data_IF_390939621494
#
_entry.id   IF_390939621494
#
_cell.length_a   1.000
_cell.length_b   1.000
_cell.length_c   1.000
_cell.angle_alpha   90.00
_cell.angle_beta   90.00
_cell.angle_gamma   90.00
#
_symmetry.space_group_name_H-M   'P 1'
#
loop_
_entity.id
_entity.type
_entity.pdbx_description
1 polymer ?
#
# COMPACT_ATOMS: atom_id res chain seq x y z
N UNK A 1 5.43 15.37 19.56
CA UNK A 1 5.41 13.60 19.59
C UNK A 1 5.86 13.29 18.25
N UNK A 2 6.00 12.74 18.16
CA UNK A 2 6.76 12.35 16.59
C UNK A 2 6.04 11.42 16.21
N UNK A 3 5.68 11.25 14.79
CA UNK A 3 4.51 10.44 14.10
C UNK A 3 4.71 9.05 14.06
N UNK A 4 5.80 8.54 14.38
CA UNK A 4 6.38 7.14 14.81
C UNK A 4 6.02 7.00 16.31
N UNK A 5 5.83 7.56 17.62
CA UNK A 5 5.65 7.66 18.53
C UNK A 5 3.93 7.81 18.57
N UNK A 6 3.07 8.34 18.04
CA UNK A 6 1.75 7.93 17.85
C UNK A 6 1.60 6.89 17.60
N UNK A 7 1.79 5.95 16.22
CA UNK A 7 1.85 4.82 15.60
C UNK A 7 2.10 3.71 16.93
N UNK A 8 3.59 4.01 17.85
CA UNK A 8 3.58 3.07 18.45
C UNK A 8 2.64 3.56 19.99
N UNK A 9 2.03 4.34 20.06
CA UNK A 9 1.61 4.91 21.07
C UNK A 9 -0.12 4.10 20.56
N UNK A 10 -0.75 3.89 19.65
CA UNK A 10 -2.01 3.31 18.95
C UNK A 10 -2.92 4.76 18.98
N UNK A 11 -2.48 6.05 19.08
CA UNK A 11 -3.18 7.19 19.05
C UNK A 11 -3.71 7.88 17.99
N UNK A 12 -3.58 6.75 16.73
CA UNK A 12 -4.03 7.70 15.54
C UNK A 12 -5.33 6.68 14.89
N UNK A 13 -6.00 7.16 14.15
CA UNK A 13 -6.55 6.26 13.04
C UNK A 13 -6.19 6.24 12.08
N UNK A 14 -5.83 7.20 11.48
CA UNK A 14 -5.19 8.00 10.30
C UNK A 14 -4.05 7.97 10.26
N UNK A 15 -3.07 7.75 9.46
CA UNK A 15 -2.12 7.88 8.94
C UNK A 15 -1.10 8.61 7.38
N UNK A 16 -1.12 9.51 7.26
CA UNK A 16 -0.81 10.44 6.21
C UNK A 16 0.70 10.66 6.12
N UNK A 17 1.40 10.33 4.99
CA UNK A 17 2.88 10.40 4.96
C UNK A 17 2.82 11.31 3.45
N UNK A 18 2.66 12.42 3.16
CA UNK A 18 2.97 13.32 2.11
C UNK A 18 4.52 13.72 1.52
N UNK A 19 5.09 14.29 2.55
CA UNK A 19 6.29 15.10 2.45
C UNK A 19 7.20 15.36 4.27
N UNK A 20 8.15 14.94 3.62
CA UNK A 20 9.77 15.89 4.98
C UNK A 20 9.18 14.39 6.18
N UNK A 21 9.03 12.99 5.91
CA UNK A 21 9.21 12.04 6.79
C UNK A 21 10.67 11.75 7.08
N UNK A 22 12.01 12.46 7.05
CA UNK A 22 13.37 12.21 7.12
C UNK A 22 13.62 11.32 8.46
N UNK A 23 13.12 12.00 9.45
CA UNK A 23 12.67 11.10 10.90
C UNK A 23 12.45 9.36 10.93
N UNK A 24 11.53 9.47 9.70
CA UNK A 24 10.76 7.96 9.13
C UNK A 24 11.78 7.36 8.12
N UNK A 25 12.52 7.97 7.63
CA UNK A 25 13.30 7.29 6.11
C UNK A 25 14.57 6.65 6.70
N UNK A 26 14.66 7.69 7.95
CA UNK A 26 16.01 7.03 8.93
C UNK A 26 15.80 5.88 9.92
N UNK A 27 14.47 5.99 9.85
CA UNK A 27 14.19 5.08 11.21
C UNK A 27 13.10 3.75 10.28
N UNK A 28 13.43 3.14 9.35
CA UNK A 28 12.50 2.52 8.75
C UNK A 28 12.16 1.33 9.53
N UNK A 29 13.22 0.80 9.89
CA UNK A 29 13.00 -0.91 10.68
C UNK A 29 12.09 -0.30 12.06
N UNK A 30 11.91 0.64 12.87
CA UNK A 30 11.35 1.09 13.90
C UNK A 30 9.94 1.28 13.40
N UNK A 31 9.31 2.22 12.31
CA UNK A 31 8.27 2.56 11.64
C UNK A 31 7.54 1.20 11.43
N UNK A 32 8.29 0.03 10.56
CA UNK A 32 7.69 -1.34 10.17
C UNK A 32 7.42 -2.10 11.46
N UNK A 33 8.01 -2.22 12.52
CA UNK A 33 7.56 -2.76 13.72
C UNK A 33 6.75 -2.07 14.38
N UNK A 34 6.51 -0.56 15.00
CA UNK A 34 5.35 0.07 14.92
C UNK A 34 4.05 -0.30 14.28
N UNK A 35 4.31 -0.30 12.84
CA UNK A 35 2.71 -0.27 11.85
C UNK A 35 2.42 -2.11 11.89
N UNK A 36 3.27 -3.19 12.43
CA UNK A 36 2.94 -4.53 12.50
C UNK A 36 2.38 -4.76 13.77
N UNK A 37 3.03 -3.95 14.61
CA UNK A 37 2.08 -3.55 16.35
C UNK A 37 0.92 -2.96 16.23
N UNK A 38 0.71 -2.05 15.13
CA UNK A 38 -0.08 -0.87 15.63
C UNK A 38 -1.77 -2.01 15.08
N UNK A 39 -3.02 -1.32 16.58
CA UNK A 39 -4.04 -1.84 16.48
C UNK A 39 -5.71 -0.66 16.27
N UNK A 40 -4.74 0.15 16.00
CA UNK A 40 -5.83 1.59 16.06
C UNK A 40 -5.92 2.04 14.25
N UNK A 41 -4.90 2.18 13.60
CA UNK A 41 -5.16 2.67 12.22
C UNK A 41 -5.68 2.35 11.31
N UNK A 42 -7.16 3.02 10.93
CA UNK A 42 -8.20 2.71 9.90
C UNK A 42 -7.28 3.03 8.38
N UNK A 43 -7.30 3.68 8.38
CA UNK A 43 -6.74 4.44 7.25
C UNK A 43 -5.12 5.31 6.60
N UNK A 44 -4.48 3.99 5.95
CA UNK A 44 -3.20 4.63 5.21
C UNK A 44 -3.48 5.55 4.43
N UNK A 45 -2.71 6.67 3.92
CA UNK A 45 -2.30 7.21 3.01
C UNK A 45 -0.92 8.00 2.81
N UNK A 46 0.03 6.96 1.67
CA UNK A 46 1.67 7.57 1.36
C UNK A 46 1.64 7.80 0.23
N UNK A 47 1.74 9.51 -0.07
CA UNK A 47 1.68 9.79 -1.20
C UNK A 47 3.08 10.83 -1.13
N UNK A 48 3.16 11.64 -1.96
CA UNK A 48 4.68 12.85 -3.12
C UNK A 48 5.87 11.62 -2.61
N UNK A 49 6.79 12.29 -1.83
CA UNK A 49 7.92 12.24 -2.08
C UNK A 49 8.48 10.88 -0.76
N UNK A 50 7.43 10.79 0.12
CA UNK A 50 7.59 9.76 1.50
C UNK A 50 8.00 8.64 0.76
N UNK A 51 7.52 7.64 -0.13
CA UNK A 51 8.16 6.45 -0.85
C UNK A 51 8.92 6.28 -1.44
N UNK A 52 8.92 7.92 -2.42
CA UNK A 52 9.79 8.36 -3.69
C UNK A 52 11.23 7.96 -2.55
N UNK A 53 11.70 9.18 -1.47
CA UNK A 53 12.69 9.10 -0.89
C UNK A 53 13.26 7.97 -0.09
N UNK A 54 12.49 6.76 0.56
CA UNK A 54 13.05 5.08 0.51
C UNK A 54 13.80 4.66 -0.54
N UNK A 55 14.52 3.88 0.00
CA UNK A 55 15.29 2.75 -0.79
C UNK A 55 14.20 1.33 -0.93
N UNK A 56 14.38 1.14 -2.02
CA UNK A 56 12.97 -0.48 -2.69
C UNK A 56 13.05 -1.08 -1.51
N UNK A 57 13.69 -1.31 -0.54
CA UNK A 57 13.77 -2.60 0.12
C UNK A 57 13.21 -1.97 1.27
N UNK A 58 13.48 -0.99 1.85
CA UNK A 58 12.73 -0.17 2.80
C UNK A 58 11.39 0.32 2.40
N UNK A 59 11.25 0.54 1.20
CA UNK A 59 9.39 1.07 0.63
C UNK A 59 8.57 -0.29 0.58
N UNK A 60 9.14 -1.48 0.66
CA UNK A 60 8.45 -3.12 0.10
C UNK A 60 8.26 -3.05 1.69
N UNK A 61 8.93 -3.28 3.03
CA UNK A 61 8.74 -3.56 3.45
C UNK A 61 7.76 -2.74 4.56
N UNK A 62 7.64 -1.15 4.51
CA UNK A 62 6.69 -0.29 4.93
C UNK A 62 5.26 -0.77 4.41
N UNK A 63 5.34 -1.29 3.30
CA UNK A 63 3.73 -1.24 2.43
C UNK A 63 3.26 -2.86 2.61
N UNK A 64 4.33 -4.19 3.02
CA UNK A 64 4.06 -4.92 3.24
C UNK A 64 3.36 -5.08 4.71
N UNK A 65 4.01 -3.66 5.92
CA UNK A 65 4.27 -3.72 7.77
C UNK A 65 2.44 -3.28 7.54
N UNK A 66 2.09 -2.37 6.89
CA UNK A 66 0.85 -1.82 6.84
C UNK A 66 -0.76 -2.94 6.64
N UNK A 67 -0.41 -4.01 6.00
CA UNK A 67 -0.60 -5.09 5.64
C UNK A 67 -1.44 -5.69 7.04
N UNK A 68 -0.34 -5.72 8.25
CA UNK A 68 -0.78 -6.32 9.32
C UNK A 68 -1.40 -5.75 10.63
N UNK A 69 -1.68 -4.15 10.02
CA UNK A 69 -2.56 -3.51 10.85
C UNK A 69 -4.22 -4.25 10.83
N UNK A 70 -4.73 -4.36 11.91
CA UNK A 70 -5.82 -6.02 11.80
C UNK A 70 -6.95 -4.56 11.90
N UNK A 71 -6.80 -3.22 11.70
CA UNK A 71 -7.97 -2.61 12.03
C UNK A 71 -7.70 -1.92 10.61
N UNK A 72 -7.04 -1.76 9.87
CA UNK A 72 -7.13 -0.99 8.77
C UNK A 72 -8.25 -1.07 7.69
N UNK A 73 -8.68 -0.08 6.91
CA UNK A 73 -9.85 -0.81 6.04
C UNK A 73 -9.85 0.34 4.86
N UNK A 74 -8.62 1.25 4.78
CA UNK A 74 -8.16 2.07 3.36
C UNK A 74 -6.94 2.10 3.68
N UNK A 75 -6.74 2.35 2.57
CA UNK A 75 -5.40 2.50 1.76
C UNK A 75 -5.04 3.11 0.29
N UNK A 76 -4.51 4.20 0.62
CA UNK A 76 -3.72 4.90 -0.49
C UNK A 76 -2.70 4.92 -0.47
N UNK A 77 -1.79 4.64 -1.99
CA UNK A 77 -0.69 4.42 -1.96
C UNK A 77 -0.51 5.42 -3.51
N UNK A 78 0.63 6.49 -3.58
CA UNK A 78 0.67 7.44 -4.70
C UNK A 78 2.64 7.60 -4.99
N UNK A 79 2.37 8.49 -6.31
CA UNK A 79 3.70 8.92 -6.54
C UNK A 79 5.19 8.55 -6.36
N UNK A 80 4.97 7.05 -6.64
CA UNK A 80 6.26 5.91 -6.22
C UNK A 80 6.20 5.33 -7.20
N UNK A 81 7.53 4.49 -6.96
CA UNK A 81 7.45 2.91 -8.15
C UNK A 81 7.42 2.19 -6.99
N UNK A 82 6.20 1.18 -7.19
CA UNK A 82 5.67 0.03 -6.22
C UNK A 82 6.03 -1.40 -6.88
N UNK A 83 6.88 -1.84 -6.09
CA UNK A 83 6.71 -3.92 -6.38
C UNK A 83 5.78 -4.13 -6.30
N UNK A 84 4.86 -4.62 -7.19
CA UNK A 84 3.93 -5.60 -6.98
C UNK A 84 3.37 -6.28 -5.78
N UNK A 85 4.85 -7.37 -5.78
CA UNK A 85 4.52 -8.73 -5.13
C UNK A 85 4.50 -7.61 -3.85
N UNK A 86 4.83 -6.86 -3.02
CA UNK A 86 4.42 -6.04 -1.63
C UNK A 86 3.17 -5.57 -1.68
N UNK A 87 2.24 -5.10 -2.59
CA UNK A 87 0.97 -4.71 -3.02
C UNK A 87 0.22 -5.98 -2.71
N UNK A 88 0.54 -6.23 -3.29
CA UNK A 88 -0.10 -8.24 -3.35
C UNK A 88 -0.20 -8.94 -1.85
N UNK A 89 1.10 -9.02 -1.19
CA UNK A 89 1.57 -9.12 0.02
C UNK A 89 0.57 -8.49 1.18
N UNK A 90 0.68 -6.82 1.20
CA UNK A 90 0.06 -6.39 1.97
C UNK A 90 -1.66 -6.29 2.05
N UNK A 91 -2.03 -6.44 0.87
CA UNK A 91 -3.54 -7.14 0.46
C UNK A 91 -3.84 -8.26 0.80
N UNK A 92 -3.08 -9.20 1.03
CA UNK A 92 -3.52 -10.55 1.56
C UNK A 92 -3.27 -10.70 2.68
N UNK A 93 -2.77 -9.54 3.60
CA UNK A 93 -2.62 -9.81 5.08
C UNK A 93 -3.87 -8.28 5.38
N UNK A 94 -3.79 -7.59 4.95
CA UNK A 94 -5.19 -6.67 5.23
C UNK A 94 -6.39 -7.32 4.80
N UNK A 95 -7.21 -8.04 6.38
CA UNK A 95 -7.91 -8.95 5.98
C UNK A 95 -9.25 -8.22 6.03
N UNK A 96 -9.33 -7.06 6.96
CA UNK A 96 -10.39 -5.96 6.81
C UNK A 96 -10.65 -4.70 6.16
N UNK A 97 -9.58 -5.09 4.67
CA UNK A 97 -9.44 -3.70 3.85
C UNK A 97 -10.54 -3.55 3.00
N UNK A 98 -11.18 -2.62 2.69
CA UNK A 98 -12.25 -2.31 2.00
C UNK A 98 -12.02 -1.24 0.67
N UNK A 99 -11.08 -0.27 1.01
CA UNK A 99 -10.74 0.27 0.08
C UNK A 99 -9.06 0.48 -0.40
N UNK A 100 -8.84 -0.11 -1.54
CA UNK A 100 -7.28 -0.06 -2.20
C UNK A 100 -7.31 1.06 -3.25
N UNK A 101 -6.74 2.76 -3.16
CA UNK A 101 -5.84 3.05 -3.76
C UNK A 101 -4.76 3.60 -3.98
N UNK A 102 -4.60 3.18 -5.69
CA UNK A 102 -3.12 3.40 -6.32
C UNK A 102 -3.20 4.66 -7.61
N UNK A 103 -2.29 5.78 -7.27
CA UNK A 103 -2.54 7.01 -8.10
C UNK A 103 -0.72 7.13 -8.32
N UNK A 104 -0.77 7.55 -9.89
CA UNK A 104 0.43 7.89 -10.12
C UNK A 104 1.87 7.11 -9.94
N UNK A 105 1.49 5.76 -9.75
CA UNK A 105 2.71 4.65 -9.58
C UNK A 105 3.43 4.18 -10.59
N UNK A 106 4.69 3.75 -10.44
CA UNK A 106 5.32 2.80 -11.39
C UNK A 106 5.18 1.62 -11.14
N UNK A 107 4.26 0.70 -11.22
CA UNK A 107 4.84 -1.20 -10.90
C UNK A 107 5.86 -1.61 -11.27
N UNK A 108 6.03 -2.12 -10.55
CA UNK A 108 7.56 -3.03 -11.10
C UNK A 108 7.50 -4.22 -10.72
N UNK A 109 7.71 -5.56 -11.42
CA UNK A 109 7.25 -6.83 -11.25
C UNK A 109 7.65 -7.66 -12.34
N UNK A 110 7.50 -8.78 -12.17
CA UNK A 110 7.31 -9.98 -13.23
C UNK A 110 5.69 -10.27 -13.36
N UNK A 111 5.78 -10.48 -14.66
CA UNK A 111 4.13 -10.76 -15.17
C UNK A 111 3.91 -11.83 -14.53
N UNK A 112 4.03 -12.97 -13.65
CA UNK A 112 3.32 -13.62 -12.72
C UNK A 112 3.14 -12.67 -11.12
N UNK A 113 3.75 -11.97 -10.97
CA UNK A 113 3.35 -10.92 -10.14
C UNK A 113 1.89 -10.42 -10.16
N UNK A 114 2.50 -9.79 -11.31
CA UNK A 114 0.83 -8.62 -11.30
C UNK A 114 -0.39 -10.52 -11.69
N UNK A 115 0.10 -11.25 -12.04
CA UNK A 115 -1.48 -12.07 -12.07
C UNK A 115 -1.64 -12.51 -10.29
N UNK A 116 -0.50 -12.47 -10.14
CA UNK A 116 -0.57 -13.24 -8.48
C UNK A 116 -1.39 -11.71 -8.08
N UNK A 117 -1.40 -10.80 -8.16
CA UNK A 117 -1.87 -9.49 -7.45
C UNK A 117 -3.31 -9.50 -7.92
N UNK A 118 -3.63 -9.70 -9.31
CA UNK A 118 -5.27 -9.83 -10.04
C UNK A 118 -5.55 -10.60 -8.82
N UNK A 119 -5.19 -12.29 -9.12
CA UNK A 119 -5.64 -13.16 -8.47
C UNK A 119 -6.00 -13.11 -6.99
N UNK A 120 -5.22 -11.61 -6.46
CA UNK A 120 -5.37 -11.53 -4.60
C UNK A 120 -6.76 -10.42 -4.64
N UNK A 121 -6.84 -9.46 -5.84
CA UNK A 121 -7.69 -8.93 -5.42
C UNK A 121 -9.14 -9.47 -5.88
N UNK A 122 -8.91 -10.05 -6.93
CA UNK A 122 -10.38 -10.90 -7.00
C UNK A 122 -10.66 -11.73 -5.92
N UNK A 123 -10.00 -12.27 -4.97
CA UNK A 123 -10.40 -13.33 -4.08
C UNK A 123 -10.08 -12.44 -2.52
N UNK A 124 -10.09 -11.19 -2.47
CA UNK A 124 -10.04 -10.37 -1.18
C UNK A 124 -11.60 -10.19 -0.84
N UNK A 125 -12.22 -10.98 0.03
CA UNK A 125 -13.56 -10.64 0.75
C UNK A 125 -14.12 -9.51 1.21
N UNK A 126 -12.80 -8.75 1.83
CA UNK A 126 -13.78 -7.23 2.52
C UNK A 126 -13.46 -6.37 1.29
N UNK A 127 -12.67 -6.13 0.36
CA UNK A 127 -11.99 -5.26 -0.51
C UNK A 127 -13.59 -4.90 -1.41
N UNK A 128 -13.80 -3.83 -1.49
CA UNK A 128 -15.20 -3.23 -2.17
C UNK A 128 -14.93 -2.40 -3.22
N UNK A 129 -13.71 -1.59 -2.98
CA UNK A 129 -13.18 -0.38 -4.22
C UNK A 129 -11.66 -0.39 -4.04
N UNK A 130 -11.60 -0.46 -5.67
CA UNK A 130 -10.08 -0.88 -5.97
C UNK A 130 -10.05 0.02 -7.09
N UNK A 131 -9.25 1.27 -6.94
CA UNK A 131 -8.85 2.24 -8.05
C UNK A 131 -7.64 2.47 -8.34
N UNK A 132 -7.59 2.24 -9.43
CA UNK A 132 -5.88 2.25 -10.10
C UNK A 132 -5.96 3.76 -11.10
N UNK A 133 -5.13 5.18 -10.79
CA UNK A 133 -5.08 6.08 -11.92
C UNK A 133 -3.82 6.27 -11.89
N UNK A 134 -3.84 6.79 -13.73
CA UNK A 134 -2.30 7.56 -13.87
C UNK A 134 -1.08 5.99 -13.66
N UNK A 135 -1.41 4.72 -13.30
CA UNK A 135 -0.46 3.94 -13.50
C UNK A 135 0.00 3.53 -13.95
N UNK A 136 1.41 3.16 -14.54
CA UNK A 136 2.25 2.75 -15.87
C UNK A 136 3.17 1.28 -15.10
N UNK A 137 2.95 0.14 -16.03
CA UNK A 137 3.88 -0.73 -15.78
C UNK A 137 5.67 -0.32 -15.74
N UNK A 138 6.38 -0.61 -15.04
CA UNK A 138 8.07 -0.44 -15.18
C UNK A 138 8.65 -1.03 -16.11
N UNK A 139 8.03 -2.17 -16.85
CA UNK A 139 8.46 -2.68 -18.50
C UNK A 139 7.14 -2.59 -19.13
N UNK A 140 7.60 -2.01 -20.22
CA UNK A 140 6.48 -1.97 -21.28
C UNK A 140 5.54 -2.91 -22.08
N UNK A 141 6.38 -4.51 -21.77
CA UNK A 141 5.62 -5.63 -21.75
C UNK A 141 4.45 -6.20 -21.27
N UNK A 142 4.71 -5.61 -20.31
CA UNK A 142 3.42 -5.81 -18.93
C UNK A 142 1.85 -5.59 -18.81
N UNK A 143 1.08 -5.53 -19.55
CA UNK A 143 -0.44 -5.10 -19.97
C UNK A 143 -0.70 -4.71 -18.32
N UNK A 144 -1.49 -3.61 -17.90
CA UNK A 144 -2.44 -3.51 -16.53
C UNK A 144 -3.79 -3.51 -17.32
N UNK A 145 -4.00 -4.02 -18.20
CA UNK A 145 -5.63 -4.30 -18.56
C UNK A 145 -6.03 -5.38 -17.38
N UNK A 146 -5.85 -6.29 -16.91
CA UNK A 146 -6.45 -6.83 -16.17
C UNK A 146 -6.87 -6.09 -14.63
N UNK A 147 -5.47 -5.74 -13.99
CA UNK A 147 -5.67 -4.55 -12.87
C UNK A 147 -6.75 -3.60 -13.27
N UNK A 148 -6.76 -2.77 -14.49
CA UNK A 148 -8.06 -1.74 -14.75
C UNK A 148 -9.18 -2.29 -14.52
N UNK A 149 -9.33 -3.56 -15.42
CA UNK A 149 -10.41 -4.09 -15.33
C UNK A 149 -11.23 -4.91 -14.26
N UNK A 150 -10.89 -5.27 -13.10
CA UNK A 150 -10.76 -5.63 -11.35
C UNK A 150 -11.05 -4.30 -10.82
N UNK A 151 -10.77 -2.70 -11.28
CA UNK A 151 -11.41 -1.63 -10.97
C UNK A 151 -13.12 -1.75 -10.70
N UNK A 152 -13.01 -1.84 -12.29
CA UNK A 152 -14.19 -1.69 -12.57
C UNK A 152 -15.18 -3.10 -12.27
N UNK A 153 -15.10 -4.12 -11.92
CA UNK A 153 -16.04 -5.23 -11.13
C UNK A 153 -16.11 -5.01 -10.14
N UNK A 154 -14.91 -4.36 -8.98
CA UNK A 154 -15.20 -4.03 -7.95
C UNK A 154 -16.54 -2.80 -7.37
N UNK A 155 -16.49 -2.05 -8.57
CA UNK A 155 -17.56 -0.85 -8.23
C UNK A 155 -18.76 -1.39 -9.00
N UNK A 156 -19.47 -2.36 -8.81
CA UNK A 156 -21.04 -3.12 -8.98
C UNK A 156 -21.27 -4.29 -7.86
N UNK A 157 -20.16 -4.34 -6.95
CA UNK A 157 -20.74 -5.11 -5.99
C UNK A 157 -21.41 -4.34 -4.50
#
# INVERSE_FOLDING_TARGET
MSVLEQIKANSITELNLSQDADEITERTSEIVDALRSNKSIVSVRFEGEFLGDMRNDSRLAVVEAIGAIPTLQRVHLGDTLLVVSGIAKMLSKATDLRELSISNIVLQGVESEFSSFEATLASHSALKLFTMDECRPAVAEISLDGLTNSTTLLSQQ
#
